data_IF_760336663994
#
_entry.id   IF_760336663994
#
_cell.length_a   1.000
_cell.length_b   1.000
_cell.length_c   1.000
_cell.angle_alpha   90.00
_cell.angle_beta   90.00
_cell.angle_gamma   90.00
#
_symmetry.space_group_name_H-M   'P 1'
#
loop_
_entity.id
_entity.type
_entity.pdbx_description
1 polymer ?
#
# COMPACT_ATOMS: atom_id res chain seq x y z
N UNK A 1 -45.34 6.19 2.07
CA UNK A 1 -44.52 6.36 3.33
C UNK A 1 -44.12 4.65 2.93
N UNK A 2 -43.03 3.93 3.01
CA UNK A 2 -42.92 2.92 3.21
C UNK A 2 -41.38 3.31 3.84
N UNK A 3 -41.51 3.12 5.07
CA UNK A 3 -40.23 3.46 6.26
C UNK A 3 -39.23 2.12 6.20
N UNK A 4 -38.47 2.03 5.27
CA UNK A 4 -37.62 0.89 5.41
C UNK A 4 -36.39 1.34 6.31
N UNK A 5 -36.09 0.70 7.45
CA UNK A 5 -35.70 0.85 8.56
C UNK A 5 -34.19 0.47 7.98
N UNK A 6 -33.11 0.94 8.19
CA UNK A 6 -32.08 0.57 7.40
C UNK A 6 -31.33 1.20 9.41
N UNK A 7 -31.37 0.48 9.70
CA UNK A 7 -29.98 -0.42 10.48
C UNK A 7 -29.05 0.27 10.41
N UNK A 8 -28.51 0.96 10.79
CA UNK A 8 -27.22 0.67 10.96
C UNK A 8 -26.19 -0.30 11.51
N UNK A 9 -25.57 -0.78 10.73
CA UNK A 9 -24.64 -1.99 11.21
C UNK A 9 -23.43 -1.30 10.91
N UNK A 10 -23.56 -0.32 12.51
CA UNK A 10 -22.25 -0.25 13.11
C UNK A 10 -22.64 -1.07 14.25
N UNK A 11 -21.37 -2.33 13.75
CA UNK A 11 -21.66 -3.47 14.89
C UNK A 11 -21.58 -2.93 16.17
N UNK A 12 -22.06 -3.77 17.29
CA UNK A 12 -21.86 -3.59 18.29
C UNK A 12 -20.66 -3.88 19.08
N UNK A 13 -19.52 -3.83 18.14
CA UNK A 13 -17.89 -3.03 18.72
C UNK A 13 -17.83 -1.66 19.02
N UNK A 14 -18.73 -0.77 18.12
CA UNK A 14 -18.67 0.91 18.37
C UNK A 14 -18.34 1.54 19.98
N UNK A 15 -19.17 0.35 21.17
CA UNK A 15 -19.17 1.01 22.49
C UNK A 15 -18.46 0.20 23.70
N UNK A 16 -17.44 -1.17 22.80
CA UNK A 16 -17.25 -1.68 23.72
C UNK A 16 -15.87 -0.94 24.43
N UNK A 17 -15.52 -0.93 25.54
CA UNK A 17 -13.68 -0.13 26.01
C UNK A 17 -13.02 -0.66 25.60
N UNK A 18 -11.76 0.16 25.16
CA UNK A 18 -10.70 -0.41 25.06
C UNK A 18 -10.08 -0.74 26.23
N UNK A 19 -10.28 -1.92 26.95
CA UNK A 19 -9.60 -2.55 27.82
C UNK A 19 -8.15 -3.33 27.21
N UNK A 20 -7.12 -2.83 28.04
CA UNK A 20 -5.66 -3.67 27.58
C UNK A 20 -5.39 -4.92 28.05
N UNK A 21 -5.82 -5.94 27.12
CA UNK A 21 -5.42 -7.40 27.80
C UNK A 21 -4.67 -8.06 27.02
N UNK A 22 -3.31 -8.26 27.84
CA UNK A 22 -1.79 -8.81 27.64
C UNK A 22 -1.96 -10.52 27.55
N UNK A 23 -3.02 -10.71 27.85
CA UNK A 23 -3.43 -12.06 27.02
C UNK A 23 -4.09 -12.41 25.37
N UNK A 24 -4.80 -11.22 25.24
CA UNK A 24 -5.20 -11.30 23.87
C UNK A 24 -4.08 -10.95 22.80
N UNK A 25 -4.15 -12.18 21.94
CA UNK A 25 -2.85 -11.72 20.80
C UNK A 25 -3.15 -10.62 20.12
N UNK A 26 -4.21 -9.93 19.91
CA UNK A 26 -4.77 -8.61 19.58
C UNK A 26 -3.46 -7.14 19.83
N UNK A 27 -3.57 -7.17 21.26
CA UNK A 27 -2.84 -6.48 22.07
C UNK A 27 -1.30 -6.48 21.79
N UNK A 28 -0.67 -7.87 22.20
CA UNK A 28 0.30 -8.14 21.88
C UNK A 28 1.02 -7.47 20.64
N UNK A 29 0.10 -8.18 19.87
CA UNK A 29 0.72 -7.65 18.01
C UNK A 29 0.66 -5.82 17.58
N UNK A 30 -0.06 -5.53 18.58
CA UNK A 30 -0.24 -3.53 18.87
C UNK A 30 0.97 -3.26 19.84
N UNK A 31 0.74 -3.60 20.75
CA UNK A 31 2.22 -3.64 21.41
C UNK A 31 3.50 -3.18 20.63
N UNK A 32 3.87 -4.59 19.97
CA UNK A 32 5.02 -4.70 18.88
C UNK A 32 4.84 -3.67 18.16
N UNK A 33 3.74 -3.03 17.57
CA UNK A 33 3.84 -2.71 16.21
C UNK A 33 4.14 -0.87 16.64
N UNK A 34 3.19 -0.77 18.00
CA UNK A 34 3.32 0.71 18.58
C UNK A 34 4.99 1.00 18.70
N UNK A 35 5.90 -0.01 19.40
CA UNK A 35 6.88 -0.08 19.69
C UNK A 35 8.21 0.54 18.29
N UNK A 36 7.63 -0.09 17.32
CA UNK A 36 8.26 0.12 15.64
C UNK A 36 8.05 1.49 15.62
N UNK A 37 7.36 2.31 16.09
CA UNK A 37 7.09 3.66 15.60
C UNK A 37 7.12 4.44 16.60
N UNK A 38 8.08 4.04 17.84
CA UNK A 38 8.97 4.37 18.76
C UNK A 38 10.30 4.53 18.72
N UNK A 39 10.51 3.85 17.63
CA UNK A 39 11.82 3.62 17.39
C UNK A 39 12.24 4.99 16.78
N UNK A 40 13.56 5.40 16.92
CA UNK A 40 14.44 6.43 16.64
C UNK A 40 14.66 6.85 14.86
N UNK A 41 14.46 5.64 14.23
CA UNK A 41 14.20 5.80 12.81
C UNK A 41 12.83 6.37 12.36
N UNK A 42 11.70 6.07 13.03
CA UNK A 42 10.33 6.43 13.11
C UNK A 42 9.80 7.97 13.46
N UNK A 43 10.99 8.21 14.62
CA UNK A 43 11.09 9.21 14.65
C UNK A 43 11.35 10.67 13.96
N UNK A 44 12.42 10.13 13.44
CA UNK A 44 13.55 10.99 12.41
C UNK A 44 12.84 11.11 11.20
N UNK A 45 12.39 10.46 10.99
CA UNK A 45 11.39 10.54 9.33
C UNK A 45 10.06 11.45 9.67
N UNK A 46 9.50 11.39 10.93
CA UNK A 46 8.32 12.32 11.17
C UNK A 46 9.26 13.78 11.86
N UNK A 47 9.88 13.64 12.58
CA UNK A 47 11.07 15.05 13.18
C UNK A 47 11.71 15.62 12.26
N UNK A 48 11.85 15.40 10.71
CA UNK A 48 12.73 15.88 9.66
C UNK A 48 12.27 17.35 9.35
N UNK A 49 10.84 17.24 9.11
CA UNK A 49 10.34 18.70 8.84
C UNK A 49 9.77 19.26 10.00
N UNK A 50 10.67 20.65 10.73
CA UNK A 50 10.53 21.49 10.98
C UNK A 50 9.23 21.55 12.27
N UNK A 51 8.60 20.61 12.40
CA UNK A 51 7.57 20.94 13.56
C UNK A 51 7.42 20.14 14.56
N UNK A 52 8.20 21.80 15.33
CA UNK A 52 8.07 20.59 16.63
C UNK A 52 6.49 20.81 16.87
N UNK A 53 6.58 19.99 18.34
CA UNK A 53 7.72 19.03 19.14
C UNK A 53 7.31 17.33 18.57
N UNK A 54 8.07 17.42 17.89
CA UNK A 54 8.54 15.39 17.77
C UNK A 54 7.49 14.36 18.33
N UNK A 55 7.48 14.54 20.12
CA UNK A 55 6.70 13.61 20.48
C UNK A 55 5.52 13.71 20.14
N UNK A 56 4.85 14.67 19.71
CA UNK A 56 3.37 15.16 19.47
C UNK A 56 2.85 14.30 18.27
N UNK A 57 3.78 14.37 17.14
CA UNK A 57 3.83 13.88 16.28
C UNK A 57 3.50 12.23 16.16
N UNK A 58 4.72 11.89 16.89
CA UNK A 58 4.66 10.03 17.35
C UNK A 58 3.69 9.45 17.76
N UNK A 59 2.59 10.35 19.21
CA UNK A 59 1.53 10.29 19.20
C UNK A 59 0.21 10.35 18.65
N UNK A 60 0.46 11.00 18.11
CA UNK A 60 -0.73 11.61 16.65
C UNK A 60 -0.83 10.36 15.86
N UNK A 61 0.55 9.46 15.80
CA UNK A 61 0.73 8.45 14.22
C UNK A 61 -0.28 6.73 15.54
N UNK A 62 0.72 6.98 16.56
CA UNK A 62 -0.12 6.08 17.43
C UNK A 62 -1.45 5.54 17.61
N UNK A 63 -1.93 6.96 18.26
CA UNK A 63 -3.68 7.38 17.93
C UNK A 63 -4.19 6.71 17.08
N UNK A 64 -3.52 7.30 15.76
CA UNK A 64 -4.45 6.75 14.50
C UNK A 64 -4.10 5.27 14.15
N UNK A 65 -3.13 4.80 14.32
CA UNK A 65 -2.74 3.28 14.19
C UNK A 65 -3.45 2.20 15.15
N UNK A 66 -3.84 2.92 16.26
CA UNK A 66 -4.27 2.04 17.50
C UNK A 66 -6.06 2.18 16.98
N UNK A 67 -6.40 3.24 16.37
CA UNK A 67 -7.57 3.48 15.56
C UNK A 67 -8.02 2.70 14.35
N UNK A 68 -7.47 2.57 13.46
CA UNK A 68 -6.99 1.96 12.46
C UNK A 68 -7.31 -0.04 12.94
N UNK A 69 -5.65 0.03 13.56
CA UNK A 69 -6.21 -1.46 14.03
C UNK A 69 -7.44 -2.28 14.91
N UNK A 70 -8.26 -1.04 15.56
CA UNK A 70 -9.54 -1.69 15.99
C UNK A 70 -10.66 -1.05 15.30
N UNK A 71 -10.43 -0.67 14.35
CA UNK A 71 -11.47 0.15 13.33
C UNK A 71 -12.48 0.90 14.01
N UNK A 72 -11.94 1.83 14.64
CA UNK A 72 -12.57 3.12 15.84
C UNK A 72 -12.41 4.04 14.99
N UNK A 73 -12.97 5.26 15.27
CA UNK A 73 -12.45 6.57 15.28
C UNK A 73 -11.83 7.03 16.44
N UNK A 74 -10.63 7.49 15.74
CA UNK A 74 -9.07 8.58 16.80
C UNK A 74 -9.92 9.43 17.96
N UNK A 75 -10.74 9.86 17.55
CA UNK A 75 -11.23 10.57 18.69
C UNK A 75 -12.06 9.76 19.87
N UNK A 76 -12.68 8.37 19.55
CA UNK A 76 -13.08 7.60 20.90
C UNK A 76 -11.61 7.30 21.35
N UNK A 77 -10.54 7.12 20.40
CA UNK A 77 -9.00 6.26 21.10
C UNK A 77 -8.63 7.30 22.13
N UNK A 78 -8.91 8.66 21.78
CA UNK A 78 -8.19 9.86 22.77
C UNK A 78 -9.16 10.19 23.67
N UNK A 79 -10.68 9.79 23.57
CA UNK A 79 -11.60 9.60 24.73
C UNK A 79 -11.02 8.65 25.72
N UNK A 80 -11.05 7.66 25.08
CA UNK A 80 -10.70 6.47 26.50
C UNK A 80 -9.19 6.38 26.53
N UNK A 81 -8.14 7.22 26.41
CA UNK A 81 -6.88 7.46 26.71
C UNK A 81 -7.03 8.46 27.84
N UNK A 82 -8.01 9.35 27.95
CA UNK A 82 -8.11 10.50 29.12
C UNK A 82 -9.01 10.07 29.80
N UNK A 83 -9.63 8.50 29.83
CA UNK A 83 -9.85 7.94 30.82
C UNK A 83 -9.42 7.05 31.47
N UNK A 84 -8.27 5.76 30.87
CA UNK A 84 -8.04 4.82 31.21
C UNK A 84 -6.36 5.01 30.86
N UNK A 85 -5.78 5.07 32.36
CA UNK A 85 -4.41 5.27 32.86
C UNK A 85 -3.90 3.98 32.17
N UNK A 86 -4.19 2.96 32.22
CA UNK A 86 -3.79 1.61 31.87
C UNK A 86 -3.45 1.71 30.29
N UNK A 87 -4.20 2.10 29.60
CA UNK A 87 -4.05 2.31 27.88
C UNK A 87 -2.96 3.44 27.66
N UNK A 88 -2.71 4.63 28.43
CA UNK A 88 -1.90 5.24 28.01
C UNK A 88 -0.78 5.16 28.33
N UNK A 89 -0.46 4.10 29.68
CA UNK A 89 0.91 3.22 30.01
C UNK A 89 1.09 2.13 28.88
N UNK A 90 0.06 1.31 28.52
CA UNK A 90 0.28 0.77 27.62
C UNK A 90 0.96 1.81 26.06
N UNK A 91 0.49 2.85 25.83
CA UNK A 91 1.08 3.41 24.75
C UNK A 91 2.22 4.35 24.70
N UNK A 92 2.42 4.37 26.09
CA UNK A 92 3.80 4.95 26.49
C UNK A 92 3.75 6.44 26.23
N UNK A 93 2.15 7.23 26.66
CA UNK A 93 1.83 8.32 26.19
C UNK A 93 2.34 8.94 27.50
N UNK A 94 2.60 10.08 27.75
CA UNK A 94 3.17 11.44 28.81
C UNK A 94 1.91 11.79 29.21
N UNK A 95 1.46 12.77 27.59
CA UNK A 95 -0.13 13.27 27.54
C UNK A 95 -0.72 13.36 26.77
N UNK A 96 -2.11 12.93 26.85
CA UNK A 96 -3.16 12.62 25.70
C UNK A 96 -3.23 14.17 24.36
N UNK A 97 -3.19 14.52 23.17
CA UNK A 97 -3.40 15.16 23.03
C UNK A 97 -4.93 15.35 22.63
N UNK A 98 -5.44 16.56 22.20
CA UNK A 98 -6.78 17.11 22.14
C UNK A 98 -7.25 16.48 20.06
N UNK A 99 -8.61 16.70 20.09
CA UNK A 99 -8.94 15.77 18.71
C UNK A 99 -8.62 17.09 17.63
N UNK A 100 -8.76 17.98 18.22
CA UNK A 100 -7.81 19.42 17.24
C UNK A 100 -6.57 19.06 17.36
N UNK A 101 -5.70 18.84 17.99
CA UNK A 101 -4.22 18.84 17.86
C UNK A 101 -3.86 17.75 17.00
N UNK A 102 -3.80 16.83 16.86
CA UNK A 102 -4.21 15.35 15.87
C UNK A 102 -4.75 15.62 14.36
N UNK A 103 -5.89 16.09 14.55
CA UNK A 103 -6.30 17.06 13.19
C UNK A 103 -5.45 17.78 12.71
N UNK A 104 -4.76 19.18 13.35
CA UNK A 104 -4.19 20.16 12.84
C UNK A 104 -2.48 19.61 12.65
N UNK A 105 -2.08 18.65 13.59
CA UNK A 105 -0.93 18.23 13.09
C UNK A 105 -1.06 17.58 11.29
N UNK A 106 -2.04 16.36 11.47
CA UNK A 106 -2.29 15.62 10.10
C UNK A 106 -2.44 16.80 9.11
N UNK A 107 -3.08 17.56 9.25
CA UNK A 107 -3.34 18.82 8.38
C UNK A 107 -2.06 19.84 7.84
N UNK A 108 -0.94 19.92 8.39
CA UNK A 108 0.36 20.41 8.06
C UNK A 108 1.03 20.11 7.12
N UNK A 109 1.17 18.34 6.99
CA UNK A 109 1.19 17.74 5.52
C UNK A 109 0.35 17.72 4.18
N UNK A 110 1.14 17.96 3.20
CA UNK A 110 0.61 18.14 1.67
C UNK A 110 0.23 16.33 1.80
N UNK A 111 -0.40 16.25 0.70
CA UNK A 111 -0.45 14.67 0.70
C UNK A 111 0.74 13.86 -0.13
N UNK A 112 1.63 14.94 -1.06
CA UNK A 112 2.67 14.36 -1.54
C UNK A 112 3.55 14.55 -0.69
N UNK A 113 3.61 15.02 0.37
CA UNK A 113 4.73 14.79 1.54
C UNK A 113 4.29 13.85 2.45
N UNK A 114 3.23 13.49 2.50
CA UNK A 114 2.37 12.89 3.57
C UNK A 114 3.30 10.80 2.68
N UNK A 115 3.05 11.32 1.29
CA UNK A 115 2.80 9.78 0.42
C UNK A 115 4.29 9.55 0.76
N UNK A 116 5.19 10.41 0.44
CA UNK A 116 6.68 10.48 0.40
C UNK A 116 7.41 10.02 1.71
N UNK A 117 6.63 10.76 2.76
CA UNK A 117 7.31 10.27 4.06
C UNK A 117 7.06 8.73 4.44
N UNK A 118 5.74 7.75 3.80
CA UNK A 118 5.30 6.67 3.89
C UNK A 118 5.98 6.13 3.76
N UNK A 119 6.37 6.55 1.70
CA UNK A 119 7.31 5.71 1.08
C UNK A 119 8.63 5.82 1.55
N UNK A 120 9.27 6.81 2.23
CA UNK A 120 10.40 6.77 2.91
C UNK A 120 10.83 5.49 4.26
N UNK A 121 9.73 5.54 4.75
CA UNK A 121 10.09 4.63 5.78
C UNK A 121 9.96 3.18 5.23
N UNK A 122 8.90 2.79 4.37
CA UNK A 122 9.18 1.43 3.80
C UNK A 122 10.07 1.28 2.56
N UNK A 123 11.11 2.31 2.39
CA UNK A 123 12.39 2.08 1.56
C UNK A 123 13.58 1.74 2.74
N UNK A 124 13.75 2.31 3.81
CA UNK A 124 14.27 2.46 4.78
C UNK A 124 14.50 0.83 5.00
N UNK A 125 13.44 -0.03 5.63
CA UNK A 125 13.31 -1.21 5.55
C UNK A 125 13.38 -2.29 4.31
N UNK A 126 12.96 -1.72 3.09
CA UNK A 126 13.86 -2.65 2.30
C UNK A 126 14.88 -2.37 2.11
N UNK A 127 15.93 -0.70 2.02
CA UNK A 127 17.57 -1.52 1.90
C UNK A 127 17.98 -1.97 2.49
N UNK A 128 17.57 -1.99 4.00
CA UNK A 128 18.05 -2.46 5.04
C UNK A 128 18.39 -3.76 5.14
N UNK A 129 17.37 -4.88 4.24
CA UNK A 129 17.18 -6.49 4.58
C UNK A 129 16.98 -6.79 2.88
N UNK A 130 18.02 -6.02 1.95
CA UNK A 130 17.98 -6.44 0.67
C UNK A 130 18.55 -7.36 0.38
N UNK A 131 18.40 -8.93 -0.14
CA UNK A 131 19.20 -9.94 -0.22
C UNK A 131 20.28 -9.49 -1.48
N UNK A 132 21.99 -9.98 -0.95
CA UNK A 132 22.54 -10.49 -2.16
C UNK A 132 22.18 -10.88 -3.41
N UNK A 133 22.19 -10.32 -4.74
CA UNK A 133 21.88 -11.06 -5.96
C UNK A 133 20.73 -10.31 -6.40
N UNK A 134 19.74 -11.21 -7.17
CA UNK A 134 18.22 -10.71 -7.73
C UNK A 134 17.38 -10.71 -7.02
N UNK A 135 16.48 -10.14 -6.88
CA UNK A 135 15.19 -10.16 -5.86
C UNK A 135 13.93 -10.04 -6.86
N UNK A 136 12.78 -10.89 -6.43
CA UNK A 136 11.75 -10.34 -7.16
C UNK A 136 10.63 -9.83 -5.77
N UNK A 137 9.96 -9.30 -6.77
CA UNK A 137 8.78 -7.98 -6.40
C UNK A 137 7.34 -8.43 -6.90
N UNK A 138 6.54 -7.97 -6.35
CA UNK A 138 5.43 -8.36 -6.73
C UNK A 138 4.12 -7.46 -6.55
N UNK A 139 3.66 -7.05 -7.73
CA UNK A 139 3.00 -5.92 -8.07
C UNK A 139 1.43 -5.84 -8.53
N UNK A 140 0.63 -5.66 -7.53
CA UNK A 140 -0.57 -5.55 -8.03
C UNK A 140 -1.91 -4.50 -7.43
N UNK A 141 -2.79 -4.50 -7.83
CA UNK A 141 -3.60 -3.02 -7.64
C UNK A 141 -5.19 -3.27 -6.99
N UNK A 142 -5.95 -2.92 -6.11
CA UNK A 142 -6.97 -2.77 -5.84
C UNK A 142 -7.90 -1.60 -5.47
N UNK A 143 -9.18 -1.57 -5.96
CA UNK A 143 -10.14 -0.60 -5.78
C UNK A 143 -10.24 -0.14 -4.15
N UNK A 144 -10.50 1.21 -4.04
CA UNK A 144 -10.50 1.65 -2.99
C UNK A 144 -11.61 2.48 -2.69
N UNK A 145 -12.94 2.19 -2.27
CA UNK A 145 -14.17 2.19 -2.45
C UNK A 145 -14.41 3.26 -1.20
N UNK A 146 -15.01 4.46 -1.86
CA UNK A 146 -15.79 5.23 -0.80
C UNK A 146 -17.66 5.32 -0.27
N UNK A 147 -17.31 5.67 0.84
CA UNK A 147 -18.91 5.64 1.26
C UNK A 147 -19.86 6.49 0.39
N UNK A 148 -20.67 6.06 -0.33
CA UNK A 148 -21.50 6.81 -1.12
C UNK A 148 -22.62 7.55 -0.20
N UNK A 149 -22.86 6.42 0.43
CA UNK A 149 -24.50 6.73 0.98
C UNK A 149 -24.25 8.01 1.73
N UNK A 150 -23.12 8.14 2.87
CA UNK A 150 -22.81 9.02 3.74
C UNK A 150 -22.17 10.45 3.06
N UNK A 151 -21.93 10.55 1.97
CA UNK A 151 -21.59 11.11 1.14
C UNK A 151 -22.85 12.32 0.68
N UNK A 152 -24.00 11.69 -0.03
CA UNK A 152 -25.28 11.96 -0.25
C UNK A 152 -25.62 12.65 0.44
N UNK A 153 -25.53 12.15 1.73
CA UNK A 153 -26.30 13.15 3.30
C UNK A 153 -25.63 14.23 3.17
N UNK A 154 -24.35 14.24 2.99
CA UNK A 154 -24.01 15.92 3.44
C UNK A 154 -22.86 16.51 2.77
N UNK A 155 -23.23 15.89 1.55
CA UNK A 155 -22.73 16.88 -0.08
C UNK A 155 -23.51 17.17 -0.96
N UNK A 156 -23.67 18.28 -1.24
CA UNK A 156 -24.36 18.32 -2.98
C UNK A 156 -23.70 17.90 -4.08
N UNK A 157 -23.97 17.80 -4.70
CA UNK A 157 -23.54 17.19 -6.06
C UNK A 157 -22.36 17.84 -6.55
N UNK A 158 -22.88 19.39 -6.55
CA UNK A 158 -21.91 20.59 -6.91
C UNK A 158 -20.53 20.37 -6.18
N UNK A 159 -20.19 19.93 -4.40
CA UNK A 159 -19.55 19.71 -3.57
C UNK A 159 -18.70 18.32 -4.39
N UNK A 160 -19.32 17.67 -4.70
CA UNK A 160 -18.27 16.55 -4.60
C UNK A 160 -17.52 16.33 -6.15
N UNK A 161 -18.22 17.19 -7.61
CA UNK A 161 -17.69 17.75 -8.93
C UNK A 161 -16.23 18.20 -8.47
N UNK A 162 -15.65 19.10 -7.65
CA UNK A 162 -14.57 19.35 -7.17
C UNK A 162 -13.23 18.72 -6.34
N UNK A 163 -13.45 17.03 -6.62
CA UNK A 163 -12.95 16.12 -5.86
C UNK A 163 -12.22 15.51 -6.92
N UNK A 164 -10.95 15.34 -6.18
CA UNK A 164 -10.10 14.78 -6.87
C UNK A 164 -10.28 12.81 -7.38
N UNK A 165 -11.45 12.58 -6.45
CA UNK A 165 -11.70 11.16 -7.02
C UNK A 165 -12.49 11.08 -8.24
N UNK A 166 -12.43 9.83 -8.60
CA UNK A 166 -13.39 9.49 -9.54
C UNK A 166 -13.84 8.15 -10.14
N UNK A 167 -14.90 7.93 -11.02
CA UNK A 167 -15.11 6.52 -10.93
C UNK A 167 -14.62 5.68 -11.58
N UNK A 168 -14.89 4.59 -11.24
CA UNK A 168 -13.79 3.68 -11.35
C UNK A 168 -14.87 2.51 -11.82
N UNK A 169 -14.40 1.04 -12.19
CA UNK A 169 -14.85 -0.13 -12.49
C UNK A 169 -14.33 -1.24 -11.57
N UNK A 170 -14.76 -2.00 -11.20
CA UNK A 170 -13.80 -3.26 -10.72
C UNK A 170 -14.89 -4.77 -10.97
N UNK A 171 -14.62 -5.59 -11.42
CA UNK A 171 -15.51 -6.91 -12.09
C UNK A 171 -16.22 -7.73 -10.73
N UNK A 172 -15.76 -7.50 -9.32
CA UNK A 172 -16.03 -8.07 -8.34
C UNK A 172 -16.77 -7.18 -7.63
N UNK A 173 -17.24 -5.58 -7.85
CA UNK A 173 -18.06 -5.13 -7.26
C UNK A 173 -18.72 -3.62 -8.08
N UNK A 174 -18.64 -3.80 -9.60
CA UNK A 174 -19.22 -3.44 -10.38
C UNK A 174 -18.27 -1.70 -10.73
N UNK A 175 -19.46 -0.37 -10.65
CA UNK A 175 -18.88 0.95 -10.82
C UNK A 175 -18.83 1.60 -9.06
N UNK A 176 -17.92 1.95 -8.97
CA UNK A 176 -17.64 3.07 -7.56
C UNK A 176 -17.26 4.12 -7.73
N UNK A 177 -16.92 5.02 -6.57
CA UNK A 177 -16.51 6.34 -6.72
C UNK A 177 -15.34 5.70 -5.60
N UNK A 178 -13.67 6.21 -6.15
CA UNK A 178 -12.96 6.30 -4.85
C UNK A 178 -11.37 6.37 -6.24
N UNK A 179 -10.27 5.14 -5.61
CA UNK A 179 -9.52 5.22 -5.54
C UNK A 179 -8.91 3.77 -6.44
N UNK A 180 -7.79 3.94 -6.99
CA UNK A 180 -7.06 2.40 -7.05
C UNK A 180 -5.78 2.68 -6.45
N UNK A 181 -5.34 1.71 -5.45
CA UNK A 181 -4.07 1.50 -4.95
C UNK A 181 -3.19 0.34 -5.34
N UNK A 182 -2.02 0.86 -6.04
CA UNK A 182 -1.54 -0.04 -6.70
C UNK A 182 -0.51 -0.36 -5.74
N UNK A 183 0.21 -1.72 -5.02
CA UNK A 183 1.06 -2.07 -4.28
C UNK A 183 2.35 -2.88 -4.67
N UNK A 184 3.37 -2.08 -4.44
CA UNK A 184 4.25 -3.36 -4.86
C UNK A 184 4.85 -3.97 -3.47
N UNK A 185 5.23 -5.21 -3.21
CA UNK A 185 5.55 -6.11 -2.33
C UNK A 185 7.20 -6.92 -2.82
N UNK A 186 7.59 -6.68 -1.44
CA UNK A 186 9.21 -8.08 -1.57
C UNK A 186 8.58 -9.30 -1.75
N UNK A 187 8.78 -9.86 -2.64
CA UNK A 187 8.16 -11.49 -2.92
C UNK A 187 8.21 -12.68 -1.59
N UNK A 188 9.20 -11.98 -0.77
CA UNK A 188 10.36 -12.84 0.32
C UNK A 188 9.72 -12.74 1.49
N UNK A 189 9.25 -11.22 2.02
CA UNK A 189 9.17 -10.67 3.16
C UNK A 189 7.61 -10.49 3.06
N UNK A 190 6.90 -9.93 2.13
CA UNK A 190 5.43 -9.70 1.43
C UNK A 190 5.46 -8.31 2.33
N UNK A 191 6.53 -8.00 2.28
CA UNK A 191 6.38 -6.04 3.26
C UNK A 191 5.94 -5.44 1.78
N UNK A 192 5.32 -4.17 2.49
CA UNK A 192 4.84 -3.80 1.14
C UNK A 192 6.75 -2.40 1.33
N UNK A 193 6.69 -2.06 0.08
CA UNK A 193 7.70 -1.56 -0.75
C UNK A 193 7.60 0.12 -1.18
N UNK A 194 6.66 0.13 -2.29
CA UNK A 194 5.93 0.82 -2.80
C UNK A 194 4.55 1.23 -3.10
N UNK A 195 3.98 1.81 -3.00
CA UNK A 195 2.68 2.28 -3.29
C UNK A 195 2.37 3.61 -4.23
N UNK A 196 1.63 3.42 -4.92
CA UNK A 196 0.81 4.37 -5.77
C UNK A 196 -0.47 5.15 -5.63
N UNK A 197 -1.52 5.67 -5.73
CA UNK A 197 -2.71 6.01 -5.40
C UNK A 197 -3.57 6.58 -6.99
N UNK A 198 -4.08 6.36 -7.34
CA UNK A 198 -5.37 7.23 -8.13
C UNK A 198 -6.49 7.19 -7.99
N UNK A 199 -6.85 8.08 -8.64
CA UNK A 199 -7.83 8.34 -8.74
C UNK A 199 -8.66 7.24 -9.51
N UNK A 200 -10.00 6.55 -9.42
CA UNK A 200 -11.28 6.08 -9.84
C UNK A 200 -10.16 4.65 -10.30
N UNK A 201 -10.39 4.26 -11.67
CA UNK A 201 -9.56 2.67 -12.16
C UNK A 201 -9.05 3.01 -13.37
N UNK A 202 -8.02 3.99 -12.99
CA UNK A 202 -6.63 3.47 -14.62
C UNK A 202 -6.75 2.07 -14.91
N UNK A 203 -5.92 2.05 -16.04
CA UNK A 203 -6.03 0.90 -16.60
C UNK A 203 -4.64 0.04 -16.01
N UNK A 204 -4.42 -0.84 -15.60
CA UNK A 204 -3.34 -1.21 -14.97
C UNK A 204 -2.08 -1.50 -15.63
N UNK A 205 -1.93 -1.55 -17.28
CA UNK A 205 -1.02 -1.46 -18.34
C UNK A 205 -0.73 -0.36 -18.49
N UNK A 206 -1.33 0.78 -18.13
CA UNK A 206 -0.99 2.21 -17.88
C UNK A 206 -0.10 2.58 -16.80
N UNK A 207 -0.20 1.91 -15.73
CA UNK A 207 0.22 2.35 -14.48
C UNK A 207 1.40 1.79 -14.59
N UNK A 208 1.59 0.61 -15.71
CA UNK A 208 3.08 -0.03 -15.09
C UNK A 208 4.52 0.70 -15.33
N UNK A 209 4.43 1.87 -16.32
CA UNK A 209 5.70 2.55 -16.52
C UNK A 209 5.95 3.68 -14.91
N UNK A 210 4.94 3.55 -13.97
CA UNK A 210 4.73 4.79 -13.26
C UNK A 210 5.64 4.05 -12.15
N UNK A 211 4.91 2.89 -12.06
CA UNK A 211 5.13 1.70 -10.78
C UNK A 211 6.24 1.17 -10.98
N UNK A 212 7.28 1.15 -11.85
CA UNK A 212 8.92 0.61 -12.00
C UNK A 212 9.85 1.78 -11.99
N UNK A 213 9.22 3.25 -12.57
CA UNK A 213 10.04 4.08 -12.52
C UNK A 213 10.13 4.79 -11.10
N UNK A 214 8.85 4.82 -10.12
CA UNK A 214 9.22 4.92 -8.72
C UNK A 214 10.08 3.56 -8.09
N UNK A 215 9.76 2.37 -8.21
CA UNK A 215 11.09 1.49 -7.39
C UNK A 215 12.39 1.67 -7.97
N UNK A 216 12.60 2.38 -9.50
CA UNK A 216 13.80 2.71 -9.48
C UNK A 216 14.49 3.83 -9.34
N UNK A 217 13.67 4.83 -8.98
CA UNK A 217 13.87 5.90 -8.48
C UNK A 217 14.33 5.75 -7.03
N UNK A 218 13.55 5.17 -6.35
CA UNK A 218 14.08 5.14 -5.20
C UNK A 218 15.24 3.89 -4.84
N UNK A 219 15.58 3.50 -5.86
CA UNK A 219 16.44 2.19 -5.73
C UNK A 219 16.31 0.73 -5.16
N UNK A 220 14.71 0.71 -4.86
CA UNK A 220 14.14 -0.46 -4.29
C UNK A 220 14.42 -1.78 -6.03
N UNK A 221 14.11 -1.44 -7.16
CA UNK A 221 14.31 -2.49 -8.08
C UNK A 221 15.87 -2.09 -8.45
N UNK A 222 16.68 -3.14 -8.55
CA UNK A 222 17.84 -3.06 -9.41
C UNK A 222 17.90 -3.59 -10.78
N UNK A 223 19.20 -3.56 -11.47
CA UNK A 223 19.40 -3.95 -12.95
C UNK A 223 19.13 -6.01 -12.65
N UNK A 224 18.48 -6.44 -13.74
CA UNK A 224 18.29 -8.04 -13.69
C UNK A 224 17.73 -8.62 -12.13
N UNK A 225 16.65 -7.52 -11.64
CA UNK A 225 15.65 -7.95 -10.65
C UNK A 225 14.47 -7.97 -11.55
N UNK A 226 13.13 -9.32 -10.74
CA UNK A 226 11.94 -9.42 -11.76
C UNK A 226 10.73 -9.07 -10.96
N UNK A 227 9.73 -8.63 -11.73
CA UNK A 227 8.62 -7.69 -11.19
C UNK A 227 7.74 -8.45 -11.61
N UNK A 228 7.03 -9.45 -10.61
CA UNK A 228 5.73 -9.98 -11.18
C UNK A 228 4.45 -9.29 -11.45
N UNK A 229 3.86 -9.34 -12.56
CA UNK A 229 2.36 -8.35 -12.73
C UNK A 229 1.27 -9.62 -13.01
N UNK A 230 0.35 -8.56 -12.39
CA UNK A 230 -0.84 -9.62 -13.21
C UNK A 230 -1.44 -9.46 -14.77
N UNK A 231 -2.30 -10.07 -15.23
CA UNK A 231 -2.39 -9.98 -16.54
C UNK A 231 -3.54 -8.95 -16.74
N UNK A 232 -3.62 -7.99 -15.47
CA UNK A 232 -4.20 -6.63 -16.38
C UNK A 232 -3.31 -5.57 -16.28
N UNK A 233 -1.84 -5.82 -16.65
CA UNK A 233 -0.74 -5.33 -16.65
C UNK A 233 -0.27 -5.52 -18.26
N UNK A 234 -1.06 -6.55 -18.61
CA UNK A 234 -0.43 -6.91 -20.03
C UNK A 234 -0.62 -6.02 -21.36
N UNK A 235 0.49 -5.46 -21.48
CA UNK A 235 0.77 -5.01 -22.53
C UNK A 235 2.12 -5.43 -23.97
N UNK A 236 2.59 -5.96 -24.87
CA UNK A 236 3.50 -6.20 -25.60
C UNK A 236 4.70 -5.25 -25.03
N UNK A 237 4.57 -3.66 -25.00
CA UNK A 237 4.73 -2.67 -24.78
C UNK A 237 5.67 -2.55 -23.36
N UNK A 238 4.71 -2.90 -22.34
CA UNK A 238 5.39 -3.38 -20.90
C UNK A 238 6.27 -4.18 -20.81
N UNK A 239 6.39 -5.01 -21.55
CA UNK A 239 7.66 -6.40 -21.92
C UNK A 239 8.80 -6.01 -22.16
N UNK A 240 9.03 -5.12 -23.46
CA UNK A 240 9.81 -4.25 -24.56
C UNK A 240 10.68 -3.01 -23.07
N UNK A 241 9.62 -2.41 -22.48
CA UNK A 241 10.17 -1.57 -21.59
C UNK A 241 11.03 -1.79 -20.92
N UNK A 242 10.52 -2.65 -19.61
CA UNK A 242 11.01 -3.78 -18.83
C UNK A 242 12.19 -3.98 -18.85
N UNK A 243 12.80 -4.55 -19.77
CA UNK A 243 13.77 -4.70 -20.32
C UNK A 243 14.73 -3.97 -20.55
N UNK A 244 14.50 -2.49 -21.87
CA UNK A 244 15.12 -2.50 -21.97
C UNK A 244 16.02 -0.78 -21.39
N UNK A 245 14.14 -0.14 -21.19
CA UNK A 245 14.46 0.73 -20.33
C UNK A 245 14.89 0.87 -18.90
N UNK A 246 14.26 0.03 -18.58
CA UNK A 246 14.30 -0.53 -16.91
C UNK A 246 15.29 -1.40 -16.60
N UNK A 247 15.64 -2.30 -17.12
CA UNK A 247 16.58 -3.39 -17.04
C UNK A 247 16.51 -4.18 -16.07
N UNK A 248 15.06 -4.47 -16.26
CA UNK A 248 14.46 -5.95 -15.09
C UNK A 248 14.06 -6.95 -16.34
N UNK A 249 13.12 -8.07 -15.36
CA UNK A 249 12.51 -8.92 -15.86
C UNK A 249 11.04 -8.47 -15.56
N UNK A 250 10.17 -8.04 -16.53
CA UNK A 250 8.52 -7.53 -16.00
C UNK A 250 7.92 -9.48 -16.55
N UNK A 251 7.87 -9.90 -15.13
CA UNK A 251 6.89 -10.89 -15.50
C UNK A 251 5.58 -10.94 -15.40
N UNK A 252 4.78 -10.48 -16.71
CA UNK A 252 3.37 -10.13 -16.95
C UNK A 252 3.02 -11.62 -16.93
N UNK A 253 1.92 -11.76 -16.60
CA UNK A 253 0.94 -13.06 -16.73
C UNK A 253 0.06 -12.80 -18.29
N UNK A 254 0.26 -13.68 -18.90
CA UNK A 254 -0.21 -13.64 -20.06
C UNK A 254 -1.69 -13.43 -20.24
N UNK A 255 -2.28 -12.99 -21.41
CA UNK A 255 -3.66 -13.19 -22.03
C UNK A 255 -3.82 -14.07 -23.06
N UNK A 256 -5.09 -14.66 -23.24
CA UNK A 256 -5.09 -16.04 -24.01
C UNK A 256 -4.59 -15.26 -25.24
N UNK A 257 -4.32 -14.29 -25.78
CA UNK A 257 -4.01 -13.69 -27.36
C UNK A 257 -2.72 -13.39 -26.94
N UNK A 258 -2.32 -13.96 -26.53
CA UNK A 258 -0.33 -13.86 -26.23
C UNK A 258 0.37 -14.25 -27.00
N UNK A 259 1.39 -13.87 -27.44
CA UNK A 259 2.21 -14.93 -28.79
C UNK A 259 3.70 -14.77 -28.18
N UNK A 260 4.63 -15.68 -27.95
CA UNK A 260 5.81 -15.37 -28.27
C UNK A 260 6.87 -14.65 -29.39
N UNK A 261 6.02 -15.42 -30.65
CA UNK A 261 7.13 -15.04 -31.70
C UNK A 261 6.64 -13.56 -31.85
N UNK A 262 5.33 -12.95 -31.47
CA UNK A 262 4.71 -11.58 -31.88
C UNK A 262 5.64 -10.72 -31.18
N UNK A 263 6.24 -11.33 -29.71
CA UNK A 263 6.80 -10.84 -28.13
C UNK A 263 8.49 -10.18 -29.22
N UNK A 264 8.68 -11.19 -29.92
CA UNK A 264 10.49 -11.49 -30.25
C UNK A 264 10.72 -10.54 -31.48
N UNK A 265 9.37 -10.49 -32.09
CA UNK A 265 9.49 -9.19 -33.45
C UNK A 265 9.38 -7.96 -32.94
N UNK A 266 8.69 -7.53 -31.82
CA UNK A 266 9.16 -6.00 -30.75
C UNK A 266 10.49 -6.22 -30.10
N UNK A 267 11.33 -6.76 -29.98
CA UNK A 267 12.72 -7.10 -29.30
C UNK A 267 13.47 -6.68 -30.22
N UNK A 268 13.26 -5.39 -30.34
CA UNK A 268 14.35 -4.08 -31.04
C UNK A 268 15.16 -3.50 -30.44
N UNK A 269 16.80 -3.62 -30.38
CA UNK A 269 17.48 -3.43 -30.11
C UNK A 269 17.36 -1.65 -30.10
N UNK A 270 17.26 -0.84 -28.87
CA UNK A 270 16.77 0.80 -29.13
C UNK A 270 18.20 1.24 -30.17
N UNK A 271 17.80 2.07 -31.01
CA UNK A 271 19.11 2.79 -31.45
C UNK A 271 19.80 3.48 -30.63
N UNK A 272 19.25 4.31 -29.28
CA UNK A 272 20.93 4.96 -28.63
C UNK A 272 21.49 3.84 -27.81
N UNK A 273 21.74 2.36 -28.56
CA UNK A 273 22.71 1.53 -27.84
C UNK A 273 23.70 1.61 -28.96
N UNK A 274 23.72 2.03 -30.28
CA UNK A 274 24.80 2.31 -31.01
C UNK A 274 25.05 3.43 -30.65
N UNK A 275 26.75 3.07 -31.02
CA UNK A 275 27.90 4.49 -31.41
C UNK A 275 28.29 4.24 -29.00
N UNK A 276 28.08 3.40 -28.66
CA UNK A 276 28.21 3.72 -27.04
C UNK A 276 29.33 2.79 -26.87
N UNK A 277 30.75 3.20 -25.83
CA UNK A 277 31.52 2.19 -25.73
C UNK A 277 31.10 0.96 -24.75
N UNK A 278 29.54 0.95 -24.37
CA UNK A 278 30.08 -0.11 -23.80
C UNK A 278 28.34 -0.79 -24.36
N UNK A 279 28.26 -0.59 -25.55
CA UNK A 279 27.49 -1.30 -26.10
C UNK A 279 27.15 -2.79 -26.49
N UNK A 280 27.95 -4.11 -26.34
CA UNK A 280 28.80 -5.07 -26.33
C UNK A 280 27.93 -5.51 -24.89
N UNK A 281 28.14 -5.12 -24.02
CA UNK A 281 27.39 -5.10 -22.60
C UNK A 281 25.97 -4.70 -21.93
N UNK A 282 25.59 -4.01 -22.82
CA UNK A 282 24.21 -3.90 -22.89
C UNK A 282 23.16 -4.43 -23.93
N UNK A 283 23.93 -5.49 -24.87
CA UNK A 283 23.57 -6.22 -25.67
C UNK A 283 23.11 -7.15 -24.63
N UNK A 284 24.15 -8.04 -24.65
CA UNK A 284 24.42 -9.18 -23.00
C UNK A 284 23.44 -9.25 -22.07
N UNK A 285 23.53 -7.86 -21.63
CA UNK A 285 22.54 -7.63 -20.56
C UNK A 285 21.00 -7.92 -20.97
N UNK A 286 20.75 -7.33 -21.92
CA UNK A 286 18.95 -7.05 -22.67
C UNK A 286 18.97 -8.56 -23.06
N UNK A 287 20.24 -9.45 -24.12
CA UNK A 287 19.75 -10.61 -24.14
C UNK A 287 19.40 -11.63 -22.62
N UNK A 288 19.93 -11.52 -21.73
CA UNK A 288 20.01 -12.40 -20.45
C UNK A 288 18.94 -11.99 -20.25
N UNK A 289 18.25 -10.92 -19.95
CA UNK A 289 16.99 -10.44 -19.59
C UNK A 289 15.60 -11.05 -20.13
N UNK A 290 15.85 -11.00 -21.52
CA UNK A 290 14.81 -11.28 -22.44
C UNK A 290 14.75 -13.25 -22.44
N UNK A 291 15.84 -13.87 -22.11
CA UNK A 291 16.57 -15.16 -21.78
C UNK A 291 15.60 -15.33 -21.11
N UNK A 292 15.55 -15.05 -19.33
CA UNK A 292 15.21 -15.01 -18.63
C UNK A 292 13.68 -14.78 -18.11
N UNK A 293 13.05 -13.65 -19.20
CA UNK A 293 11.78 -13.30 -19.23
C UNK A 293 10.84 -14.53 -20.11
N UNK A 294 11.56 -14.86 -21.41
CA UNK A 294 10.93 -16.45 -22.37
C UNK A 294 10.99 -17.41 -20.87
N UNK A 295 11.79 -17.61 -20.26
CA UNK A 295 12.27 -19.03 -19.56
C UNK A 295 11.17 -18.75 -18.65
N UNK A 296 10.76 -17.96 -18.21
CA UNK A 296 9.39 -17.20 -16.84
C UNK A 296 8.05 -17.68 -17.83
N UNK A 297 7.86 -17.18 -18.77
CA UNK A 297 6.41 -17.33 -19.87
C UNK A 297 6.24 -18.11 -20.07
N UNK A 298 7.06 -19.07 -20.31
CA UNK A 298 6.70 -20.66 -20.13
C UNK A 298 6.46 -21.54 -19.54
N UNK A 299 7.07 -21.43 -18.11
CA UNK A 299 6.91 -21.93 -16.51
C UNK A 299 6.20 -20.31 -15.54
N UNK A 300 5.16 -20.16 -16.11
CA UNK A 300 4.33 -19.13 -15.12
C UNK A 300 3.72 -19.88 -14.14
N UNK A 301 3.51 -20.64 -14.18
CA UNK A 301 3.15 -21.19 -12.98
C UNK A 301 3.62 -21.44 -11.76
N UNK A 302 5.19 -21.51 -11.48
CA UNK A 302 6.11 -21.03 -10.64
C UNK A 302 5.52 -19.56 -10.08
N UNK A 303 4.86 -19.04 -10.90
CA UNK A 303 4.24 -17.44 -10.06
C UNK A 303 3.53 -17.13 -9.60
N UNK A 304 2.31 -18.03 -9.95
CA UNK A 304 0.96 -17.91 -9.34
C UNK A 304 0.90 -18.17 -8.05
N UNK A 305 1.28 -19.09 -7.25
CA UNK A 305 1.02 -18.53 -5.76
C UNK A 305 1.94 -17.54 -5.60
N UNK A 306 3.08 -17.11 -5.84
CA UNK A 306 3.68 -15.70 -5.69
C UNK A 306 2.65 -14.57 -5.60
N UNK A 307 2.12 -14.19 -6.69
CA UNK A 307 1.13 -13.25 -7.11
C UNK A 307 -0.34 -13.63 -6.09
N UNK A 308 -0.65 -15.26 -5.57
CA UNK A 308 -1.82 -15.41 -5.16
C UNK A 308 -1.46 -14.72 -3.60
N UNK A 309 -0.11 -14.54 -2.65
CA UNK A 309 -0.12 -13.78 -1.72
C UNK A 309 -0.61 -12.41 -1.09
N UNK A 310 -0.42 -11.60 -2.54
CA UNK A 310 -0.54 -9.85 -3.13
C UNK A 310 -2.54 -9.93 -2.47
N UNK A 311 -2.77 -10.70 -2.72
CA UNK A 311 -4.24 -10.56 -2.70
C UNK A 311 -4.99 -10.83 -1.15
N UNK A 312 -3.65 -11.74 -0.78
CA UNK A 312 -4.14 -12.07 0.90
C UNK A 312 -3.52 -10.68 1.72
N UNK A 313 -2.84 -10.39 1.44
CA UNK A 313 -2.28 -8.76 1.37
C UNK A 313 -3.25 -7.85 1.84
N UNK A 314 -4.33 -7.68 0.35
CA UNK A 314 -4.90 -6.96 0.33
C UNK A 314 -6.09 -7.70 1.17
N UNK A 315 -6.68 -8.71 0.95
CA UNK A 315 -7.94 -8.78 2.09
C UNK A 315 -7.42 -8.42 3.32
N UNK A 316 -6.28 -8.60 3.98
CA UNK A 316 -6.03 -8.06 5.21
C UNK A 316 -6.08 -6.86 5.36
N UNK A 317 -5.38 -5.67 4.75
CA UNK A 317 -5.48 -4.72 4.95
C UNK A 317 -7.21 -3.93 4.74
N UNK A 318 -7.97 -4.58 3.88
CA UNK A 318 -9.30 -4.47 3.73
C UNK A 318 -10.38 -4.69 4.81
N UNK A 319 -10.14 -5.84 5.56
CA UNK A 319 -11.02 -6.54 6.94
C UNK A 319 -10.30 -6.64 8.09
N UNK A 320 -8.97 -6.56 8.12
CA UNK A 320 -8.70 -6.51 9.25
C UNK A 320 -8.31 -4.49 9.71
N UNK A 321 -7.45 -3.50 9.13
CA UNK A 321 -7.54 -2.65 9.02
C UNK A 321 -8.47 -1.47 8.10
N UNK A 322 -9.53 -1.73 7.97
CA UNK A 322 -10.77 -0.39 7.65
C UNK A 322 -10.51 -0.43 6.49
N UNK A 323 -9.87 -1.12 5.25
CA UNK A 323 -9.13 -0.32 3.90
C UNK A 323 -10.64 -0.78 3.29
N UNK A 324 -11.71 -1.60 3.44
CA UNK A 324 -12.88 -1.95 2.91
C UNK A 324 -13.64 -0.20 2.18
N UNK A 325 -14.11 0.00 3.49
CA UNK A 325 -14.74 1.30 3.13
C UNK A 325 -14.21 2.97 4.05
N UNK A 326 -14.01 3.29 3.33
CA UNK A 326 -13.76 4.87 3.85
C UNK A 326 -14.72 5.76 4.48
N UNK A 327 -14.60 5.91 5.45
CA UNK A 327 -15.24 7.51 5.85
C UNK A 327 -14.76 8.54 5.99
N UNK A 328 -14.00 9.05 4.79
CA UNK A 328 -13.30 10.11 4.88
C UNK A 328 -13.70 10.76 3.68
N UNK A 329 -13.94 12.42 3.94
CA UNK A 329 -14.84 12.93 2.79
C UNK A 329 -13.88 14.29 2.07
N UNK A 330 -12.97 14.62 2.37
CA UNK A 330 -11.76 15.16 1.82
C UNK A 330 -10.78 13.62 0.73
N UNK A 331 -10.19 14.02 -0.39
CA UNK A 331 -9.14 13.34 -1.02
C UNK A 331 -8.03 13.42 -0.04
N UNK A 332 -7.70 14.90 0.68
CA UNK A 332 -6.50 14.71 1.17
C UNK A 332 -6.60 13.65 2.92
N UNK A 333 -7.74 13.15 3.23
CA UNK A 333 -8.15 12.31 4.49
C UNK A 333 -7.94 11.41 3.66
N UNK A 334 -8.71 10.64 3.07
CA UNK A 334 -8.32 9.59 2.37
C UNK A 334 -7.06 8.73 1.63
N UNK A 335 -6.47 9.76 0.94
CA UNK A 335 -5.13 9.60 1.11
C UNK A 335 -3.92 9.28 2.02
N UNK A 336 -4.27 10.08 3.03
CA UNK A 336 -3.72 10.08 4.46
C UNK A 336 -3.76 8.62 4.95
N UNK A 337 -5.70 8.39 5.00
CA UNK A 337 -5.75 7.45 5.79
C UNK A 337 -5.03 6.27 4.80
N UNK A 338 -5.37 5.73 3.63
CA UNK A 338 -4.88 4.75 2.56
C UNK A 338 -3.15 4.46 2.97
N UNK A 339 -2.35 5.62 3.16
CA UNK A 339 -1.21 5.52 3.41
C UNK A 339 -0.48 5.20 4.75
N UNK A 340 -1.52 5.43 5.82
CA UNK A 340 -1.25 5.16 7.42
C UNK A 340 -1.97 3.61 7.32
N UNK A 341 -2.69 3.10 6.25
CA UNK A 341 -3.00 1.82 6.11
C UNK A 341 -2.14 1.29 5.36
N UNK A 342 -0.91 1.34 4.82
CA UNK A 342 -0.37 0.77 4.20
C UNK A 342 1.17 0.85 4.89
N UNK A 343 1.53 1.61 5.88
CA UNK A 343 2.42 1.71 7.09
C UNK A 343 2.17 0.40 8.15
N UNK A 344 0.75 0.45 8.29
CA UNK A 344 0.24 -0.02 9.33
C UNK A 344 0.49 -1.69 9.20
N UNK A 345 0.03 -2.12 7.99
CA UNK A 345 0.35 -3.27 6.78
C UNK A 345 1.79 -3.57 6.90
N UNK A 346 2.21 -2.96 6.71
CA UNK A 346 3.95 -2.96 6.58
C UNK A 346 4.67 -3.13 7.90
N UNK A 347 4.08 -2.79 8.97
CA UNK A 347 4.61 -3.04 10.66
C UNK A 347 4.09 -4.16 11.14
N UNK A 348 2.88 -4.37 10.40
CA UNK A 348 2.57 -6.20 11.23
C UNK A 348 3.26 -7.22 10.21
N UNK A 349 3.49 -6.90 9.18
CA UNK A 349 4.30 -7.71 7.92
C UNK A 349 5.17 -8.05 8.50
N UNK A 350 5.96 -6.96 8.91
CA UNK A 350 7.67 -6.96 9.35
C UNK A 350 7.55 -7.85 10.91
N UNK A 351 6.54 -8.02 11.38
CA UNK A 351 6.58 -8.82 12.43
C UNK A 351 6.39 -10.25 12.65
N UNK A 352 6.50 -10.76 11.32
CA UNK A 352 6.51 -12.01 11.29
C UNK A 352 4.90 -12.30 10.57
N UNK A 353 3.85 -12.13 10.34
CA UNK A 353 3.21 -11.68 9.74
C UNK A 353 3.02 -11.98 7.93
N UNK A 354 3.95 -12.49 7.70
CA UNK A 354 4.05 -12.82 6.24
C UNK A 354 4.03 -13.88 5.48
N UNK A 355 3.09 -14.62 6.26
CA UNK A 355 3.16 -16.41 5.75
C UNK A 355 1.05 -16.72 5.69
N UNK A 356 0.90 -16.91 4.49
CA UNK A 356 -0.91 -17.07 4.11
C UNK A 356 -1.37 -17.17 5.39
N UNK A 357 -1.17 -18.24 6.19
CA UNK A 357 -2.09 -18.80 7.32
C UNK A 357 -2.40 -17.62 8.70
N UNK A 358 -1.24 -16.67 8.68
CA UNK A 358 -1.29 -15.67 9.59
C UNK A 358 -1.49 -14.54 9.38
N UNK A 359 -1.81 -14.29 8.17
CA UNK A 359 -2.47 -13.19 7.07
C UNK A 359 -4.39 -12.92 7.15
N UNK A 360 -4.35 -14.50 7.08
CA UNK A 360 -5.80 -15.21 6.74
C UNK A 360 -6.07 -15.00 8.48
N UNK A 361 -5.85 -15.17 9.14
CA UNK A 361 -6.27 -14.83 10.79
C UNK A 361 -5.86 -13.58 11.19
N UNK A 362 -5.26 -12.65 10.80
CA UNK A 362 -5.21 -11.33 10.78
C UNK A 362 -6.81 -10.81 10.41
N UNK A 363 -7.03 -11.28 8.98
CA UNK A 363 -8.49 -10.93 8.55
C UNK A 363 -9.88 -11.24 9.24
N UNK A 364 -9.65 -12.15 9.99
CA UNK A 364 -10.40 -12.69 10.53
C UNK A 364 -10.67 -12.01 12.43
N UNK A 365 -9.61 -11.27 12.25
CA UNK A 365 -9.90 -10.63 13.77
C UNK A 365 -10.47 -9.12 13.59
#
# INVERSE_FOLDING_TARGET
>A
LIVLGGEYIFGEHMNSPLIVDRKDPKWFLLEQVLAQVSSREASQVFGRNELKPIPAAVDAVKIILVAMFFSLDYSFVIQELKNRRKLRKFMNMQSVPSVDSVYKLLSKFTEIQFISLVNGILNTWCTWKRRRGKNTFIVDATAITLDLNWFRRKYTRKRLENRDYAWGYCPTHGHYIGYKLTLALDAHSLRPVCFLLHPGSPHDSTIFREIVNELKRRRIARIGDTIVFDKGYYAYDNYVEGIFEFSIVPMIFAKKNFSISKLLKRFNYPLWIFGRSDTKLLIQRFASLARRLLMYLRDEVRFVEKRSLIEDVFKTAKNAFGLKRIHKYTTRSVKKTVCLNVLLLGLVISLGFNEKIRLQKLSEW
#
